data_IF_113663599472
#
_entry.id   IF_113663599472
#
_cell.length_a   1.000
_cell.length_b   1.000
_cell.length_c   1.000
_cell.angle_alpha   90.00
_cell.angle_beta   90.00
_cell.angle_gamma   90.00
#
_symmetry.space_group_name_H-M   'P 1'
#
loop_
_entity.id
_entity.type
_entity.pdbx_description
1 polymer ?
#
# COMPACT_ATOMS: atom_id res chain seq x y z
N UNK A 1 -7.44 16.30 -0.68
CA UNK A 1 -6.68 15.03 0.22
C UNK A 1 -6.40 13.72 -1.31
N UNK A 2 -7.41 13.11 -1.03
CA UNK A 2 -7.51 11.53 -2.58
C UNK A 2 -7.58 12.35 -3.54
N UNK A 3 -8.32 13.57 -4.05
CA UNK A 3 -8.14 13.96 -5.42
C UNK A 3 -6.88 14.74 -5.78
N UNK A 4 -5.48 14.40 -5.08
CA UNK A 4 -4.56 15.43 -4.83
C UNK A 4 -3.87 14.07 -5.16
N UNK A 5 -3.92 12.37 -5.14
CA UNK A 5 -3.22 11.48 -5.13
C UNK A 5 -1.95 11.53 -4.54
N UNK A 6 -2.30 11.89 -3.08
CA UNK A 6 -0.53 12.06 -2.00
C UNK A 6 -0.04 10.80 -1.65
N UNK A 7 -0.76 9.71 -1.32
CA UNK A 7 -0.51 8.56 -1.78
C UNK A 7 -0.82 7.63 -2.51
N UNK A 8 0.52 7.21 -3.45
CA UNK A 8 0.53 6.21 -4.28
C UNK A 8 0.23 4.58 -3.90
N UNK A 9 0.44 4.02 -4.79
CA UNK A 9 0.20 2.11 -4.38
C UNK A 9 0.30 1.86 -6.13
N UNK A 10 1.46 2.65 -6.78
CA UNK A 10 1.85 2.12 -7.70
C UNK A 10 2.77 2.52 -8.40
N UNK A 11 3.80 1.63 -9.27
CA UNK A 11 4.90 1.43 -9.54
C UNK A 11 5.17 2.64 -10.75
N UNK A 12 6.19 3.48 -10.40
CA UNK A 12 6.23 4.58 -11.06
C UNK A 12 6.69 4.71 -12.94
N UNK A 13 6.29 5.91 -13.94
CA UNK A 13 7.48 5.41 -15.03
C UNK A 13 8.81 5.59 -14.92
N UNK A 14 9.17 4.82 -15.25
CA UNK A 14 10.97 4.95 -15.19
C UNK A 14 11.69 6.05 -16.31
N UNK A 15 10.97 6.38 -16.85
CA UNK A 15 11.82 7.48 -17.66
C UNK A 15 10.75 8.96 -17.45
N UNK A 16 9.80 8.98 -16.76
CA UNK A 16 9.41 10.35 -16.45
C UNK A 16 9.69 10.52 -14.36
N UNK A 17 10.03 9.37 -13.78
CA UNK A 17 10.07 9.45 -12.06
C UNK A 17 11.14 8.38 -11.96
N UNK A 18 12.44 8.38 -12.49
CA UNK A 18 13.75 7.04 -12.27
C UNK A 18 14.01 6.91 -10.73
N UNK A 19 14.11 8.15 -9.99
CA UNK A 19 14.83 8.11 -8.91
C UNK A 19 13.54 7.34 -8.23
N UNK A 20 12.30 8.03 -8.38
CA UNK A 20 11.20 7.30 -7.42
C UNK A 20 10.81 5.93 -8.03
N UNK A 21 11.16 5.31 -9.03
CA UNK A 21 10.98 3.92 -9.47
C UNK A 21 12.06 3.23 -9.05
N UNK A 22 12.95 3.45 -8.64
CA UNK A 22 14.27 2.47 -8.41
C UNK A 22 13.94 2.59 -6.59
N UNK A 23 13.30 3.54 -5.85
CA UNK A 23 13.27 4.02 -4.58
C UNK A 23 11.96 2.64 -4.53
N UNK A 24 11.00 2.44 -4.98
CA UNK A 24 9.44 2.01 -4.79
C UNK A 24 9.99 0.47 -5.18
N UNK A 25 10.72 -0.21 -6.20
CA UNK A 25 11.30 -1.33 -7.03
C UNK A 25 12.13 -1.67 -6.13
N UNK A 26 12.82 -0.99 -4.87
CA UNK A 26 13.72 -1.75 -3.91
C UNK A 26 13.12 -1.92 -2.65
N UNK A 27 12.17 -0.73 -2.32
CA UNK A 27 11.28 -0.40 -1.04
C UNK A 27 10.10 -0.90 -0.76
N UNK A 28 9.08 -0.89 -1.99
CA UNK A 28 7.67 -0.89 -1.95
C UNK A 28 7.17 -2.44 -2.29
N UNK A 29 7.79 -3.05 -3.39
CA UNK A 29 7.04 -4.05 -3.69
C UNK A 29 6.97 -5.56 -3.29
N UNK A 30 6.03 -5.82 -2.74
CA UNK A 30 5.32 -7.04 -1.46
C UNK A 30 5.95 -8.09 -2.36
N UNK A 31 6.71 -8.95 -1.58
CA UNK A 31 6.87 -10.15 -1.78
C UNK A 31 6.65 -11.13 -0.66
N UNK A 32 5.08 -11.82 -0.85
CA UNK A 32 4.75 -13.02 -0.38
C UNK A 32 5.96 -14.27 0.02
N UNK A 33 6.69 -13.25 1.48
CA UNK A 33 7.75 -13.93 1.97
C UNK A 33 6.79 -15.43 2.61
N UNK A 34 7.96 -16.30 3.77
CA UNK A 34 7.17 -17.04 4.99
C UNK A 34 6.53 -15.84 5.86
N UNK A 35 7.23 -14.72 6.17
CA UNK A 35 6.85 -14.12 7.44
C UNK A 35 5.19 -13.42 7.06
N UNK A 36 5.01 -13.15 5.49
CA UNK A 36 3.36 -13.15 4.79
C UNK A 36 2.30 -14.39 5.10
N UNK A 37 3.15 -15.61 5.90
CA UNK A 37 2.68 -16.94 5.62
C UNK A 37 2.51 -17.71 4.46
N UNK A 38 3.57 -17.05 3.18
CA UNK A 38 3.85 -17.67 2.20
C UNK A 38 3.19 -17.34 1.33
N UNK A 39 3.38 -17.82 -0.18
CA UNK A 39 2.35 -17.29 -1.35
C UNK A 39 1.07 -17.89 -1.31
N UNK A 40 -0.08 -17.25 -1.25
CA UNK A 40 -1.23 -17.27 -1.50
C UNK A 40 -1.54 -18.41 -2.49
N UNK A 41 -2.46 -19.14 -2.35
CA UNK A 41 -3.05 -20.42 -3.17
C UNK A 41 -3.26 -19.03 -4.50
N UNK A 42 -3.09 -19.73 -5.84
CA UNK A 42 -3.34 -18.96 -7.18
C UNK A 42 -5.24 -18.81 -6.96
N UNK A 43 -5.10 -17.66 -7.24
CA UNK A 43 -6.81 -16.64 -7.51
C UNK A 43 -6.97 -16.52 -5.91
N UNK A 44 -6.13 -16.42 -5.05
CA UNK A 44 -6.54 -15.90 -3.52
C UNK A 44 -5.77 -14.85 -2.97
N UNK A 45 -6.23 -14.15 -2.31
CA UNK A 45 -5.34 -13.03 -1.78
C UNK A 45 -4.60 -13.14 -0.47
N UNK A 46 -3.09 -12.67 -0.36
CA UNK A 46 -2.02 -13.30 0.82
C UNK A 46 -2.89 -12.45 2.34
N UNK A 47 -2.30 -13.30 3.40
CA UNK A 47 -2.81 -12.28 4.56
C UNK A 47 -2.68 -10.60 4.49
N UNK A 48 -1.81 -10.42 4.06
CA UNK A 48 -1.69 -8.45 3.32
C UNK A 48 -2.39 -8.16 2.63
N UNK A 49 -3.39 -8.89 2.01
CA UNK A 49 -4.03 -8.27 0.63
C UNK A 49 -3.45 -8.01 -0.33
N UNK A 50 -2.91 -8.59 -0.82
CA UNK A 50 -2.22 -9.10 -2.05
C UNK A 50 -2.10 -10.02 -2.85
N UNK A 51 -2.08 -9.73 -4.61
CA UNK A 51 -2.37 -8.70 -4.81
C UNK A 51 -3.84 -8.08 -5.08
N UNK A 52 -3.10 -6.21 -4.80
CA UNK A 52 -4.38 -5.22 -4.75
C UNK A 52 -5.77 -5.56 -5.75
N UNK A 53 -6.46 -5.35 -5.93
CA UNK A 53 -7.66 -5.45 -6.44
C UNK A 53 -7.14 -4.36 -7.62
N UNK A 54 -7.43 -4.18 -9.14
CA UNK A 54 -7.56 -2.93 -9.83
C UNK A 54 -8.45 -1.86 -9.63
N UNK A 55 -8.01 -1.01 -10.07
CA UNK A 55 -9.00 0.52 -9.91
C UNK A 55 -8.09 1.44 -10.26
N UNK A 56 -9.07 2.56 -10.93
CA UNK A 56 -8.87 3.44 -11.89
C UNK A 56 -8.73 4.53 -11.26
N UNK A 57 -9.02 4.84 -9.61
CA UNK A 57 -8.38 5.85 -8.86
C UNK A 57 -8.83 5.55 -7.57
N UNK A 58 -8.10 6.07 -6.64
CA UNK A 58 -8.04 6.25 -5.18
C UNK A 58 -9.83 6.52 -4.60
N UNK A 59 -10.44 5.57 -3.68
CA UNK A 59 -11.77 5.55 -3.31
C UNK A 59 -12.03 4.77 -1.53
N UNK A 60 -12.92 5.47 -0.98
CA UNK A 60 -12.74 5.19 -0.04
C UNK A 60 -14.52 4.11 0.26
N UNK A 61 -14.32 2.55 0.46
CA UNK A 61 -14.75 1.29 0.52
C UNK A 61 -15.63 1.29 1.90
N UNK A 62 -16.93 1.90 1.71
CA UNK A 62 -17.95 1.85 2.84
C UNK A 62 -18.04 0.31 3.28
N UNK A 63 -17.83 -0.96 2.47
CA UNK A 63 -18.00 -2.18 3.39
C UNK A 63 -17.18 -2.78 3.75
N UNK A 64 -15.77 -2.57 3.33
CA UNK A 64 -15.07 -2.96 4.19
C UNK A 64 -13.85 -1.89 4.96
N UNK A 65 -14.90 -0.84 4.95
CA UNK A 65 -14.34 0.56 6.02
C UNK A 65 -12.58 0.84 5.55
N UNK A 66 -12.07 0.59 4.58
CA UNK A 66 -10.83 1.03 3.84
C UNK A 66 -10.69 1.63 2.62
N UNK A 67 -9.45 1.88 2.76
CA UNK A 67 -8.95 2.83 1.10
C UNK A 67 -8.41 1.72 0.07
N UNK A 68 -9.41 1.96 -1.45
CA UNK A 68 -8.88 0.64 -2.21
C UNK A 68 -8.11 2.37 -3.00
N UNK A 69 -6.70 1.71 -3.16
CA UNK A 69 -5.78 2.28 -3.95
C UNK A 69 -6.34 2.46 -5.49
N UNK A 70 -5.67 3.49 -6.47
CA UNK A 70 -5.26 3.28 -8.04
C UNK A 70 -4.62 2.24 -7.83
N UNK A 71 -4.80 0.91 -8.90
CA UNK A 71 -3.91 0.80 -9.06
C UNK A 71 -4.39 -0.44 -10.93
N UNK A 72 -3.53 0.06 -11.67
CA UNK A 72 -3.72 0.40 -13.02
C UNK A 72 -3.24 -0.94 -14.01
N UNK A 73 -2.11 -1.02 -13.49
CA UNK A 73 -1.16 -2.39 -13.95
C UNK A 73 -1.20 -3.30 -13.57
N UNK A 74 -0.58 -4.79 -13.88
CA UNK A 74 -0.40 -5.69 -13.16
C UNK A 74 0.94 -5.67 -12.19
N UNK A 75 1.54 -5.09 -12.34
CA UNK A 75 2.74 -4.57 -11.41
C UNK A 75 2.53 -3.85 -10.72
N UNK A 76 1.20 -2.72 -10.57
CA UNK A 76 1.21 -2.26 -9.19
C UNK A 76 0.28 -3.01 -8.57
N UNK A 77 -0.21 -3.98 -8.46
CA UNK A 77 -0.94 -4.85 -7.58
C UNK A 77 -0.16 -5.30 -6.37
N UNK A 78 1.24 -5.27 -6.33
CA UNK A 78 1.97 -5.66 -5.86
C UNK A 78 3.05 -4.37 -4.84
N UNK A 79 2.28 -3.01 -5.38
CA UNK A 79 3.05 -2.27 -4.87
C UNK A 79 2.72 -1.61 -3.09
N UNK A 80 3.36 -1.68 -1.98
CA UNK A 80 2.82 -1.39 -1.07
C UNK A 80 1.99 0.19 -1.11
N UNK A 81 1.36 1.08 -0.41
CA UNK A 81 0.69 2.36 -0.18
C UNK A 81 1.90 2.75 0.10
N UNK A 82 2.70 4.36 -0.90
CA UNK A 82 3.52 5.15 0.19
C UNK A 82 3.15 6.37 0.08
N UNK A 83 3.96 7.29 0.05
CA UNK A 83 3.93 9.06 0.04
C UNK A 83 5.12 9.16 -0.84
N UNK A 84 5.13 9.55 -2.05
CA UNK A 84 6.45 9.55 -2.49
C UNK A 84 7.81 10.63 -2.17
N UNK A 85 7.23 11.95 -1.53
CA UNK A 85 8.11 12.67 -1.38
C UNK A 85 9.40 12.17 -0.04
N UNK A 86 8.09 10.95 1.07
CA UNK A 86 8.26 10.94 2.36
C UNK A 86 9.41 9.31 1.18
N UNK A 87 9.14 8.91 0.80
CA UNK A 87 9.69 7.68 0.01
C UNK A 87 11.38 8.32 -0.61
N UNK A 88 11.07 9.60 -1.02
CA UNK A 88 12.73 9.77 -1.56
C UNK A 88 13.49 10.27 -0.04
N UNK A 89 13.00 10.89 0.73
CA UNK A 89 13.62 11.14 1.76
C UNK A 89 14.14 10.16 2.78
N UNK A 90 13.41 9.58 3.15
CA UNK A 90 13.33 8.29 3.96
C UNK A 90 13.71 6.71 3.64
N UNK A 91 14.22 6.46 2.18
CA UNK A 91 14.33 5.52 1.22
C UNK A 91 14.18 4.01 2.00
N UNK A 92 13.25 4.15 2.95
CA UNK A 92 12.76 2.76 3.38
C UNK A 92 11.52 2.54 2.64
N UNK A 93 11.51 0.76 3.49
CA UNK A 93 10.30 0.83 3.39
C UNK A 93 8.68 1.12 3.94
N UNK A 94 7.80 1.17 3.57
CA UNK A 94 6.39 2.02 4.53
C UNK A 94 5.32 1.31 4.09
N UNK A 95 3.97 1.87 4.54
CA UNK A 95 2.98 1.32 4.39
C UNK A 95 2.14 2.39 4.98
N UNK A 96 1.89 3.99 4.31
CA UNK A 96 1.73 4.84 4.58
C UNK A 96 0.12 4.62 3.98
N UNK A 97 -1.17 4.49 4.45
CA UNK A 97 -2.35 4.93 3.88
C UNK A 97 -3.54 6.13 4.69
N UNK A 98 -4.75 6.22 3.89
CA UNK A 98 -5.32 7.02 4.42
C UNK A 98 -6.19 6.11 5.39
N UNK A 99 -6.64 6.41 6.49
CA UNK A 99 -7.40 5.45 7.35
C UNK A 99 -9.13 6.70 7.71
N UNK A 100 -9.86 5.80 7.85
CA UNK A 100 -10.70 6.51 8.81
C UNK A 100 -10.94 7.13 10.59
N UNK A 101 -11.49 8.07 10.75
CA UNK A 101 -11.70 7.95 12.00
C UNK A 101 -12.27 6.84 13.21
N UNK A 102 -13.00 5.80 12.57
CA UNK A 102 -12.89 5.03 13.04
C UNK A 102 -11.94 3.53 13.12
N UNK A 103 -11.41 3.14 12.26
CA UNK A 103 -10.09 2.54 11.97
C UNK A 103 -9.09 3.09 12.72
N UNK A 104 -8.80 4.22 12.47
CA UNK A 104 -7.47 5.19 13.73
C UNK A 104 -7.97 4.47 15.12
N UNK A 105 -8.56 5.18 15.57
CA UNK A 105 -9.30 4.98 16.93
C UNK A 105 -8.89 3.37 17.05
N UNK A 106 -9.55 2.50 16.46
CA UNK A 106 -9.41 0.52 16.88
C UNK A 106 -7.88 0.89 16.54
N UNK A 107 -6.87 1.04 15.85
CA UNK A 107 -6.17 0.96 15.84
C UNK A 107 -4.74 2.03 16.64
N UNK A 108 -5.43 2.85 17.85
CA UNK A 108 -4.89 3.29 18.57
C UNK A 108 -4.94 2.40 19.57
N UNK A 109 -6.59 2.32 20.09
CA UNK A 109 -6.63 1.40 21.22
C UNK A 109 -5.91 -0.04 21.39
N UNK A 110 -5.94 -1.09 19.98
CA UNK A 110 -4.94 -1.88 19.82
C UNK A 110 -3.49 -1.80 20.55
N UNK A 111 -2.73 -0.60 19.99
CA UNK A 111 -1.29 -0.49 20.23
C UNK A 111 -1.42 0.29 21.91
N UNK A 112 -2.51 0.70 22.23
CA UNK A 112 -2.13 0.88 23.76
C UNK A 112 -2.40 -0.24 24.63
N UNK A 113 -2.97 -1.03 24.14
CA UNK A 113 -3.54 -2.42 24.88
C UNK A 113 -2.51 -3.65 24.92
N UNK A 114 -1.09 -3.34 23.63
CA UNK A 114 -0.17 -4.26 23.70
C UNK A 114 0.74 -3.88 24.64
N UNK A 115 0.74 -5.28 25.23
CA UNK A 115 1.80 -5.65 26.00
C UNK A 115 2.80 -5.51 25.20
N UNK A 116 4.47 -5.25 26.63
CA UNK A 116 5.25 -5.35 25.61
C UNK A 116 6.30 -6.98 25.99
#
# INVERSE_FOLDING_TARGET
MINENLIRSDLPDPNTEPDLYEKVKANQIHTCSLKCGGPAAPGHTCKKGFPHPFSPYTYFDTDTQRYIYRCIKPEDQWVVPYHPQILMIWNAHMNIQYVSSQKLAFYLTKYIAKTE
#
